data_IF_380602173757
#
_entry.id   IF_380602173757
#
_cell.length_a   1.000
_cell.length_b   1.000
_cell.length_c   1.000
_cell.angle_alpha   90.00
_cell.angle_beta   90.00
_cell.angle_gamma   90.00
#
_symmetry.space_group_name_H-M   'P 1'
#
loop_
_entity.id
_entity.type
_entity.pdbx_description
1 polymer ?
#
# COMPACT_ATOMS: atom_id res chain seq x y z
N UNK A 1 17.48 -19.96 -1.67
CA UNK A 1 16.81 -18.72 -2.47
C UNK A 1 15.94 -17.78 -1.62
N UNK A 2 16.47 -16.33 -1.68
CA UNK A 2 15.08 -15.56 -0.70
C UNK A 2 14.27 -15.05 -1.72
N UNK A 3 12.95 -15.60 -1.11
CA UNK A 3 11.96 -14.64 -2.13
C UNK A 3 11.86 -13.78 -2.70
N UNK A 4 11.52 -13.47 -3.91
CA UNK A 4 11.43 -12.05 -4.07
C UNK A 4 10.26 -11.31 -4.14
N UNK A 5 10.24 -9.82 -4.01
CA UNK A 5 9.13 -9.12 -3.40
C UNK A 5 8.61 -7.78 -4.88
N UNK A 6 7.72 -8.05 -5.14
CA UNK A 6 6.84 -7.16 -6.16
C UNK A 6 6.56 -5.68 -5.37
N UNK A 7 7.23 -4.47 -5.17
CA UNK A 7 6.62 -3.14 -4.66
C UNK A 7 6.01 -2.40 -6.11
N UNK A 8 4.92 -2.38 -5.82
CA UNK A 8 3.46 -1.60 -7.02
C UNK A 8 3.47 -0.06 -6.19
N UNK A 9 3.49 0.20 -7.31
CA UNK A 9 3.48 2.25 -7.35
C UNK A 9 4.69 2.56 -5.83
N UNK A 10 5.72 2.02 -6.33
CA UNK A 10 7.11 2.59 -5.58
C UNK A 10 6.98 4.14 -5.99
N UNK A 11 7.54 5.03 -4.95
CA UNK A 11 7.88 6.64 -5.55
C UNK A 11 9.41 6.56 -6.28
N UNK A 12 9.36 7.16 -6.61
CA UNK A 12 11.20 7.53 -7.47
C UNK A 12 11.80 7.83 -6.19
N UNK A 13 13.12 7.39 -6.04
CA UNK A 13 13.66 7.24 -5.06
C UNK A 13 13.39 6.81 -3.73
N UNK A 14 12.49 5.38 -3.88
CA UNK A 14 12.19 4.58 -2.88
C UNK A 14 13.27 4.12 -2.08
N UNK A 15 13.15 3.71 -0.88
CA UNK A 15 13.85 3.03 0.07
C UNK A 15 13.67 1.66 -0.25
N UNK A 16 12.64 1.16 -1.46
CA UNK A 16 12.22 -0.11 -1.56
C UNK A 16 13.29 -0.82 -2.29
N UNK A 17 14.32 0.45 -3.40
CA UNK A 17 14.98 -0.05 -4.33
C UNK A 17 16.82 -0.39 -3.75
N UNK A 18 16.83 -0.13 -2.32
CA UNK A 18 18.09 -0.80 -1.64
C UNK A 18 17.59 -2.00 -0.95
N UNK A 19 16.13 -2.71 -1.38
CA UNK A 19 16.13 -3.37 -0.20
C UNK A 19 16.63 -4.88 -1.28
N UNK A 20 16.83 -6.08 -0.78
CA UNK A 20 17.68 -7.17 -1.44
C UNK A 20 16.53 -8.01 -2.15
N UNK A 21 16.30 -8.70 -3.08
CA UNK A 21 15.54 -9.20 -3.25
C UNK A 21 13.96 -8.37 -4.13
N UNK A 22 14.10 -7.03 -3.72
CA UNK A 22 13.58 -6.25 -4.34
C UNK A 22 12.71 -5.58 -5.50
N UNK A 23 11.61 -5.77 -6.34
CA UNK A 23 11.58 -5.37 -7.95
C UNK A 23 10.76 -4.17 -8.00
N UNK A 24 11.39 -3.11 -7.87
CA UNK A 24 9.85 -1.76 -7.66
C UNK A 24 9.28 -1.40 -8.80
N UNK A 25 8.16 -1.36 -9.26
CA UNK A 25 7.62 -1.14 -10.43
C UNK A 25 6.61 0.39 -9.69
N UNK A 26 7.28 1.79 -10.36
CA UNK A 26 6.86 3.24 -10.10
C UNK A 26 6.40 3.87 -11.16
N UNK A 27 6.61 4.87 -11.75
CA UNK A 27 5.45 5.74 -12.55
C UNK A 27 6.21 5.44 -14.04
N UNK A 28 7.63 5.26 -13.84
CA UNK A 28 8.26 4.78 -15.43
C UNK A 28 8.13 2.94 -15.31
N UNK A 29 8.34 2.59 -14.44
CA UNK A 29 8.03 1.32 -15.19
C UNK A 29 6.78 0.82 -14.13
N UNK A 30 5.09 1.10 -15.22
CA UNK A 30 4.07 1.14 -14.81
C UNK A 30 3.49 -0.27 -14.21
N UNK A 31 2.74 0.13 -12.29
CA UNK A 31 2.45 -0.99 -11.91
C UNK A 31 2.04 -2.17 -12.51
N UNK A 32 1.30 -1.80 -13.60
CA UNK A 32 -0.08 -2.59 -14.48
C UNK A 32 0.95 -3.53 -15.44
N UNK A 33 2.49 -3.16 -15.84
CA UNK A 33 3.01 -4.14 -16.49
C UNK A 33 3.50 -5.61 -15.83
N UNK A 34 3.62 -5.24 -14.67
CA UNK A 34 3.87 -6.41 -13.77
C UNK A 34 3.10 -7.67 -13.69
N UNK A 35 3.52 -8.90 -14.06
CA UNK A 35 2.74 -10.14 -14.49
C UNK A 35 2.80 -10.98 -13.70
N UNK A 36 2.80 -11.11 -12.67
CA UNK A 36 2.49 -11.61 -11.14
C UNK A 36 3.65 -12.57 -10.96
N UNK A 37 3.15 -13.52 -10.36
CA UNK A 37 4.46 -14.56 -9.72
C UNK A 37 5.02 -14.14 -8.34
N UNK A 38 5.13 -12.74 -7.87
CA UNK A 38 5.78 -12.72 -5.88
C UNK A 38 4.62 -12.19 -5.39
N UNK A 39 5.08 -12.09 -4.27
CA UNK A 39 4.34 -11.36 -3.43
C UNK A 39 4.26 -10.04 -3.39
N UNK A 40 3.63 -9.09 -3.05
CA UNK A 40 3.48 -8.23 -3.33
C UNK A 40 2.69 -6.92 -2.59
N UNK A 41 3.97 -5.86 -1.98
CA UNK A 41 3.98 -4.75 -1.35
C UNK A 41 3.48 -3.91 -2.01
N UNK A 42 1.98 -3.41 -2.12
CA UNK A 42 1.50 -2.11 -2.70
C UNK A 42 1.11 -0.69 -2.30
N UNK A 43 1.45 0.30 -2.67
CA UNK A 43 1.05 1.50 -2.03
C UNK A 43 0.04 2.81 -3.49
N UNK A 44 -1.03 2.05 -3.86
CA UNK A 44 -1.37 2.82 -4.90
C UNK A 44 -1.60 4.00 -4.28
N UNK A 45 -2.08 4.84 -5.40
CA UNK A 45 -2.31 6.24 -5.44
C UNK A 45 -3.58 7.02 -4.51
N UNK A 46 -2.85 7.19 -3.24
CA UNK A 46 -3.99 7.23 -2.03
C UNK A 46 -5.00 8.80 -2.46
N UNK A 47 -4.44 9.72 -3.46
CA UNK A 47 -5.41 11.15 -3.20
C UNK A 47 -6.60 10.64 -3.96
N UNK A 48 -7.24 9.23 -4.35
CA UNK A 48 -8.59 9.27 -4.91
C UNK A 48 -9.37 9.03 -3.78
N UNK A 49 -8.67 8.53 -3.00
CA UNK A 49 -9.32 7.36 -1.89
C UNK A 49 -9.02 8.09 -0.28
N UNK A 50 -8.29 8.96 0.12
CA UNK A 50 -8.10 10.04 1.40
C UNK A 50 -8.92 10.56 1.74
N UNK A 51 -9.16 11.08 3.01
CA UNK A 51 -9.70 12.42 3.52
C UNK A 51 -10.32 13.65 2.54
N UNK A 52 -9.18 13.92 1.64
CA UNK A 52 -9.15 15.54 0.53
C UNK A 52 -9.43 14.58 -0.38
N UNK A 53 -9.89 13.62 -1.07
CA UNK A 53 -10.58 13.02 -1.81
C UNK A 53 -11.58 14.43 -2.73
N UNK A 54 -12.43 14.56 -2.49
CA UNK A 54 -12.99 15.91 -2.93
C UNK A 54 -12.12 16.96 -3.38
N UNK A 55 -10.89 17.30 -2.96
CA UNK A 55 -10.39 18.47 -3.79
C UNK A 55 -9.35 17.65 -4.39
N UNK A 56 -9.04 16.56 -4.91
CA UNK A 56 -7.93 15.96 -5.27
C UNK A 56 -8.97 15.87 -7.11
N UNK A 57 -7.85 16.02 -8.41
CA UNK A 57 -8.06 15.61 -9.64
C UNK A 57 -8.32 13.94 -10.12
N UNK A 58 -8.55 13.59 -9.12
CA UNK A 58 -8.43 12.14 -9.49
C UNK A 58 -9.15 11.60 -10.37
N UNK A 59 -8.74 10.89 -11.52
CA UNK A 59 -9.84 10.26 -12.37
C UNK A 59 -10.35 8.39 -12.70
N UNK A 60 -11.16 8.22 -13.50
CA UNK A 60 -11.42 6.97 -12.96
C UNK A 60 -10.54 5.84 -12.91
N UNK A 61 -9.51 5.86 -13.74
CA UNK A 61 -8.37 5.22 -14.61
C UNK A 61 -7.57 5.57 -12.94
N UNK A 62 -7.03 6.68 -12.47
CA UNK A 62 -6.72 6.04 -11.33
C UNK A 62 -6.92 5.40 -10.00
N UNK A 63 -8.16 5.57 -9.67
CA UNK A 63 -9.19 4.87 -8.66
C UNK A 63 -9.41 3.78 -8.89
N UNK A 64 -9.24 2.88 -10.49
CA UNK A 64 -9.09 1.60 -10.70
C UNK A 64 -8.28 1.05 -10.06
N UNK A 65 -6.57 1.66 -9.94
CA UNK A 65 -5.54 1.46 -9.49
C UNK A 65 -5.44 0.66 -8.64
N UNK A 66 -6.26 1.71 -7.17
CA UNK A 66 -6.15 1.00 -5.86
C UNK A 66 -7.03 0.04 -5.94
N UNK A 67 -8.12 -0.40 -6.47
CA UNK A 67 -9.25 -1.88 -6.87
C UNK A 67 -7.98 -2.80 -7.29
N UNK A 68 -7.47 -2.69 -8.52
CA UNK A 68 -6.22 -3.47 -8.88
C UNK A 68 -5.23 -4.26 -8.33
N UNK A 69 -4.49 -3.19 -7.67
CA UNK A 69 -3.64 -3.35 -6.25
C UNK A 69 -4.36 -4.54 -5.35
N UNK A 70 -5.25 -4.19 -4.64
CA UNK A 70 -6.40 -4.92 -3.97
C UNK A 70 -6.28 -6.33 -4.18
N UNK A 71 -6.98 -6.34 -5.93
CA UNK A 71 -6.37 -7.76 -6.43
C UNK A 71 -5.58 -8.79 -6.69
N UNK A 72 -3.98 -7.80 -6.72
CA UNK A 72 -2.89 -8.77 -6.87
C UNK A 72 -2.56 -8.87 -5.36
N UNK A 73 -2.70 -8.08 -4.05
CA UNK A 73 -2.58 -8.93 -2.91
C UNK A 73 -3.25 -9.83 -3.00
N UNK A 74 -4.87 -10.03 -3.12
CA UNK A 74 -5.01 -10.82 -2.94
C UNK A 74 -4.50 -12.44 -3.76
N UNK A 75 -4.57 -12.20 -5.01
CA UNK A 75 -4.08 -12.95 -5.78
C UNK A 75 -2.91 -13.61 -5.89
N UNK A 76 -1.26 -13.08 -5.07
CA UNK A 76 0.09 -13.28 -4.79
C UNK A 76 0.16 -13.14 -3.37
N UNK A 77 -0.63 -12.77 -2.91
CA UNK A 77 -0.39 -12.77 -1.29
C UNK A 77 0.47 -10.98 -1.27
N UNK A 78 0.39 -11.12 0.12
CA UNK A 78 1.29 -9.69 0.73
C UNK A 78 0.58 -8.60 1.35
N UNK A 79 0.43 -7.32 1.07
CA UNK A 79 0.61 -6.33 1.76
C UNK A 79 -0.14 -5.22 1.14
N UNK A 80 -1.24 -4.60 1.28
CA UNK A 80 -1.68 -3.03 0.41
C UNK A 80 -1.31 -2.22 1.60
N UNK A 81 -1.21 -1.28 1.50
CA UNK A 81 -0.64 0.36 2.25
C UNK A 81 -1.30 1.30 2.17
N UNK A 82 -2.39 1.89 2.48
CA UNK A 82 -3.60 3.01 2.42
C UNK A 82 -3.32 4.14 3.43
N UNK A 83 -3.52 5.56 4.07
CA UNK A 83 -4.06 6.23 4.90
C UNK A 83 -5.48 5.46 5.51
N UNK A 84 -5.33 5.54 6.97
CA UNK A 84 -6.71 4.81 7.70
C UNK A 84 -8.00 5.74 7.26
N UNK A 85 -8.51 4.89 7.39
CA UNK A 85 -10.15 4.93 6.65
C UNK A 85 -9.94 5.46 5.53
N UNK A 86 -9.53 5.02 4.67
CA UNK A 86 -9.13 4.91 2.74
C UNK A 86 -10.62 4.58 2.51
N UNK A 87 -11.46 5.28 1.43
CA UNK A 87 -12.49 4.98 0.99
C UNK A 87 -12.20 3.54 0.12
N UNK A 88 -11.39 3.10 -0.12
CA UNK A 88 -10.38 1.96 -1.00
C UNK A 88 -10.95 0.59 -0.35
N UNK A 89 -11.23 0.67 0.66
CA UNK A 89 -11.67 -0.17 1.57
C UNK A 89 -12.73 -0.81 1.15
N UNK A 90 -13.94 -0.03 1.30
CA UNK A 90 -15.22 -0.05 0.95
C UNK A 90 -15.31 -0.69 -0.57
N UNK A 91 -14.59 0.22 -1.34
CA UNK A 91 -14.60 -0.02 -2.77
C UNK A 91 -14.19 -1.11 -3.50
N UNK A 92 -13.06 -2.03 -2.59
CA UNK A 92 -12.43 -2.97 -3.20
C UNK A 92 -12.90 -4.25 -2.23
N UNK A 93 -13.89 -3.69 -1.36
CA UNK A 93 -14.53 -4.79 -0.69
C UNK A 93 -13.40 -5.68 0.54
N UNK A 94 -13.09 -4.79 0.87
CA UNK A 94 -11.87 -5.35 1.77
C UNK A 94 -12.04 -4.86 2.89
N UNK A 95 -11.85 -6.07 4.35
CA UNK A 95 -12.27 -6.56 5.24
C UNK A 95 -11.77 -4.90 6.54
N UNK A 96 -12.34 -4.38 7.51
CA UNK A 96 -12.15 -3.88 8.63
C UNK A 96 -11.41 -4.20 9.71
N UNK A 97 -10.27 -3.39 10.37
CA UNK A 97 -9.53 -3.86 11.88
C UNK A 97 -10.60 -4.97 12.70
N UNK A 98 -10.20 -6.15 12.21
CA UNK A 98 -10.97 -6.80 13.38
C UNK A 98 -11.92 -7.90 12.92
N UNK A 99 -12.16 -7.71 11.08
CA UNK A 99 -12.44 -8.96 10.23
C UNK A 99 -11.94 -9.37 9.47
N UNK A 100 -12.17 -10.54 8.36
CA UNK A 100 -11.42 -11.47 7.89
C UNK A 100 -12.53 -11.51 6.32
N UNK A 101 -11.67 -11.71 4.99
CA UNK A 101 -12.40 -11.58 4.03
C UNK A 101 -12.58 -13.18 4.10
N UNK A 102 -13.34 -13.70 2.54
CA UNK A 102 -13.26 -14.86 2.72
C UNK A 102 -12.17 -15.56 2.05
N UNK A 103 -11.15 -14.75 1.73
CA UNK A 103 -9.72 -15.37 1.27
C UNK A 103 -8.53 -15.34 3.05
N UNK A 104 -9.70 -14.59 3.55
CA UNK A 104 -8.58 -15.30 5.18
C UNK A 104 -7.66 -13.94 5.11
N UNK A 105 -7.99 -13.17 4.47
CA UNK A 105 -7.57 -11.79 4.51
C UNK A 105 -7.68 -10.54 5.48
N UNK A 106 -6.81 -9.78 6.33
CA UNK A 106 -7.24 -8.47 7.20
C UNK A 106 -6.56 -7.25 6.91
N UNK A 107 -6.80 -6.49 7.88
CA UNK A 107 -6.62 -5.89 8.24
C UNK A 107 -6.04 -4.65 9.39
N UNK A 108 -4.53 -4.44 9.35
CA UNK A 108 -3.79 -3.90 11.04
C UNK A 108 -4.21 -2.62 10.44
N UNK A 109 -4.47 -1.94 11.85
CA UNK A 109 -4.42 -0.33 11.79
C UNK A 109 -2.76 -0.06 12.48
N UNK A 110 -2.30 0.71 11.95
CA UNK A 110 -1.17 0.85 12.72
C UNK A 110 -0.51 2.35 12.84
N UNK A 111 0.86 2.91 13.34
CA UNK A 111 1.07 4.01 12.75
C UNK A 111 2.61 4.13 12.26
N UNK A 112 2.84 4.42 11.12
CA UNK A 112 4.11 4.51 10.42
C UNK A 112 5.12 5.50 11.62
N UNK A 113 4.85 6.52 12.54
CA UNK A 113 5.57 6.93 13.48
C UNK A 113 5.90 5.68 14.72
N UNK A 114 5.79 4.62 14.74
CA UNK A 114 6.54 3.13 15.40
C UNK A 114 7.82 3.11 14.52
N UNK A 115 7.97 3.18 13.37
CA UNK A 115 8.76 2.95 12.76
C UNK A 115 9.69 3.87 12.12
N UNK A 116 9.67 5.20 13.17
CA UNK A 116 10.53 6.28 13.12
C UNK A 116 10.20 7.26 12.16
N UNK A 117 8.52 7.08 11.60
CA UNK A 117 8.50 8.27 10.82
C UNK A 117 7.80 9.68 11.73
N UNK A 118 8.30 10.77 11.48
CA UNK A 118 8.26 12.14 12.16
C UNK A 118 6.87 12.49 12.17
N UNK A 119 5.82 12.56 11.84
CA UNK A 119 4.42 12.44 12.64
C UNK A 119 3.73 11.21 12.09
N UNK A 120 3.00 11.35 13.05
CA UNK A 120 2.09 10.43 13.35
C UNK A 120 1.24 10.16 12.16
N UNK A 121 1.33 9.13 11.28
CA UNK A 121 0.46 8.76 9.99
C UNK A 121 0.07 7.71 10.10
N UNK A 122 -1.45 7.62 10.48
CA UNK A 122 -1.95 6.10 10.65
C UNK A 122 -2.26 5.38 9.76
N UNK A 123 -2.12 4.27 9.44
CA UNK A 123 -2.12 3.48 8.24
C UNK A 123 -2.88 2.26 8.61
N UNK A 124 -3.46 1.51 7.17
CA UNK A 124 -4.14 0.60 7.24
C UNK A 124 -3.73 -0.39 6.19
N UNK A 125 -3.22 -1.78 6.92
CA UNK A 125 -2.63 -2.26 6.31
C UNK A 125 -3.19 -3.85 5.41
N UNK A 126 -3.61 -3.93 4.72
CA UNK A 126 -4.63 -4.94 4.05
C UNK A 126 -3.33 -6.19 4.20
N UNK A 127 -3.62 -7.38 4.77
CA UNK A 127 -2.41 -8.33 4.60
C UNK A 127 -3.24 -9.72 4.14
N UNK A 128 -3.26 -10.15 3.02
CA UNK A 128 -3.63 -11.37 2.40
C UNK A 128 -2.32 -12.70 2.70
N UNK A 129 -2.60 -14.01 3.02
CA UNK A 129 -1.44 -15.04 2.96
C UNK A 129 -0.88 -15.47 3.93
N UNK A 130 -1.38 -14.38 5.17
CA UNK A 130 -0.95 -15.04 6.56
C UNK A 130 -1.87 -14.83 7.52
N UNK A 131 -1.43 -15.32 8.52
CA UNK A 131 -2.28 -15.20 10.04
C UNK A 131 -2.17 -14.23 10.99
N UNK A 132 -3.21 -13.65 11.11
CA UNK A 132 -3.07 -12.11 12.12
C UNK A 132 -2.38 -12.77 13.58
N UNK A 133 -2.43 -13.90 14.05
CA UNK A 133 -2.23 -14.19 14.90
C UNK A 133 -0.03 -14.90 15.37
N UNK A 134 -0.11 -14.63 13.83
CA UNK A 134 1.53 -15.04 13.54
C UNK A 134 2.54 -13.87 12.98
N UNK A 135 1.69 -12.65 12.73
CA UNK A 135 2.43 -11.03 12.35
C UNK A 135 3.45 -11.15 13.18
N UNK A 136 4.63 -10.44 12.27
CA UNK A 136 5.71 -10.34 12.99
C UNK A 136 5.68 -8.99 13.81
N UNK A 137 6.53 -9.26 15.25
CA UNK A 137 6.56 -8.14 15.84
C UNK A 137 6.51 -6.50 15.33
N UNK A 138 5.83 -5.91 15.87
CA UNK A 138 5.79 -4.43 15.43
C UNK A 138 6.30 -3.70 16.70
N UNK A 139 7.03 -2.75 16.47
CA UNK A 139 7.92 -2.01 16.99
C UNK A 139 6.45 -0.92 17.80
N UNK A 140 6.06 -0.70 18.80
CA UNK A 140 5.34 -0.06 19.25
C UNK A 140 5.85 0.99 20.42
N UNK A 141 5.25 2.79 20.17
CA UNK A 141 6.22 3.75 20.70
C UNK A 141 4.70 4.42 21.07
N UNK A 142 5.25 4.57 22.45
CA UNK A 142 4.17 5.73 22.96
C UNK A 142 4.50 7.15 23.16
N UNK A 143 3.94 7.87 22.97
CA UNK A 143 4.14 9.56 22.99
C UNK A 143 3.86 9.99 21.59
N UNK A 144 3.90 11.55 21.44
CA UNK A 144 3.67 12.66 20.46
C UNK A 144 4.80 12.42 19.36
N UNK A 145 4.11 12.36 18.07
CA UNK A 145 5.38 12.17 17.48
C UNK A 145 5.78 14.35 17.38
N UNK A 146 6.89 14.20 16.78
CA UNK A 146 7.92 15.98 16.61
C UNK A 146 6.69 16.60 16.05
N UNK A 147 6.18 16.15 14.97
CA UNK A 147 5.65 17.05 13.83
C UNK A 147 4.37 16.09 13.38
N UNK A 148 3.96 17.16 12.82
CA UNK A 148 2.24 16.61 12.43
C UNK A 148 2.32 16.51 10.45
N UNK A 149 1.63 15.80 10.10
CA UNK A 149 1.56 15.45 8.27
C UNK A 149 1.01 16.34 7.98
N UNK A 150 -0.12 17.58 8.43
CA UNK A 150 -0.98 18.31 8.00
C UNK A 150 -1.21 19.78 9.45
N UNK A 151 -0.84 20.72 9.51
CA UNK A 151 -1.10 21.58 10.51
C UNK A 151 -3.23 22.09 10.22
N UNK A 152 -3.45 21.16 10.56
CA UNK A 152 -5.25 21.28 10.66
C UNK A 152 -5.57 21.94 11.77
N UNK A 153 -5.20 22.66 12.60
CA UNK A 153 -5.25 23.52 13.91
C UNK A 153 -5.22 24.87 13.22
N UNK A 154 -4.38 25.14 12.59
CA UNK A 154 -3.80 26.47 12.13
C UNK A 154 -2.94 27.36 13.38
N UNK A 155 -2.59 26.04 14.66
CA UNK A 155 -1.63 26.28 14.89
C UNK A 155 -0.18 27.42 14.63
N UNK A 156 0.32 28.47 15.44
CA UNK A 156 1.43 28.54 14.87
C UNK A 156 2.64 28.52 15.25
N UNK A 157 3.93 28.97 15.46
CA UNK A 157 4.97 28.86 16.00
C UNK A 157 5.01 29.55 17.32
N UNK A 158 5.38 29.27 18.53
CA UNK A 158 4.98 29.79 19.66
C UNK A 158 3.43 29.55 20.42
N UNK A 159 2.91 29.12 19.88
CA UNK A 159 1.25 28.76 20.40
C UNK A 159 1.42 27.06 21.61
N UNK A 160 0.68 26.86 22.11
CA UNK A 160 1.00 25.58 22.72
C UNK A 160 0.52 24.50 21.84
N UNK A 161 1.31 23.65 21.90
CA UNK A 161 0.77 22.45 20.95
C UNK A 161 1.24 22.33 19.61
N UNK A 162 1.91 23.36 19.06
CA UNK A 162 2.48 23.64 17.93
C UNK A 162 3.81 22.61 17.50
N UNK A 163 3.62 21.99 16.49
CA UNK A 163 4.54 21.20 15.76
C UNK A 163 4.71 21.42 14.44
N UNK A 164 5.90 21.19 13.52
CA UNK A 164 6.18 21.92 12.44
C UNK A 164 5.49 20.58 11.45
N UNK A 165 4.85 21.03 10.28
CA UNK A 165 4.58 19.72 9.47
C UNK A 165 6.16 19.30 8.66
N UNK A 166 5.67 17.83 8.59
CA UNK A 166 6.57 17.14 7.76
C UNK A 166 6.51 17.70 6.35
N UNK A 167 7.71 17.77 5.17
CA UNK A 167 7.94 17.92 4.08
C UNK A 167 6.86 16.97 3.01
N UNK A 168 6.25 17.85 2.00
CA UNK A 168 5.45 17.15 1.30
C UNK A 168 6.08 15.38 0.84
N UNK A 169 7.29 15.95 0.33
CA UNK A 169 8.14 14.49 0.03
C UNK A 169 8.10 13.51 1.39
N UNK A 170 8.32 13.82 2.62
CA UNK A 170 8.12 12.80 3.79
C UNK A 170 7.00 12.23 4.25
N UNK A 171 5.77 13.32 3.77
CA UNK A 171 4.26 12.99 3.80
C UNK A 171 4.15 11.27 3.12
N UNK A 172 4.52 11.52 2.13
CA UNK A 172 4.59 10.35 0.95
C UNK A 172 5.33 8.98 1.36
N UNK A 173 6.77 9.67 2.06
CA UNK A 173 7.72 8.32 1.93
C UNK A 173 7.18 7.37 3.20
N UNK A 174 7.66 6.24 3.06
CA UNK A 174 7.48 5.03 4.08
C UNK A 174 9.02 5.10 4.30
N UNK A 175 8.70 4.77 5.95
CA UNK A 175 10.23 4.59 7.06
C UNK A 175 10.83 3.18 6.30
N UNK A 176 12.39 3.51 6.39
CA UNK A 176 13.47 2.21 6.07
C UNK A 176 12.49 0.74 6.84
N UNK A 177 12.58 1.31 8.15
CA UNK A 177 12.22 0.03 9.19
C UNK A 177 10.87 -0.31 8.89
N UNK A 178 9.72 0.07 8.08
CA UNK A 178 8.42 -0.09 7.85
C UNK A 178 8.96 -0.76 6.58
N UNK A 179 9.12 -0.08 5.31
CA UNK A 179 9.52 -1.29 4.59
C UNK A 179 10.46 -2.14 4.61
N UNK A 180 10.89 -2.67 5.35
CA UNK A 180 11.79 -3.57 5.69
C UNK A 180 10.66 -5.18 5.94
N UNK A 181 9.97 -4.35 7.02
CA UNK A 181 8.85 -5.02 7.91
C UNK A 181 7.92 -5.49 7.25
N UNK A 182 6.94 -4.54 5.67
CA UNK A 182 6.32 -4.66 4.97
C UNK A 182 6.67 -6.12 3.96
N UNK A 183 8.34 -5.79 3.80
CA UNK A 183 8.63 -6.85 2.51
C UNK A 183 8.95 -8.13 3.41
N UNK A 184 9.21 -8.13 4.81
CA UNK A 184 9.43 -9.50 5.40
C UNK A 184 8.48 -10.51 5.56
N UNK A 185 6.80 -9.48 5.62
CA UNK A 185 5.46 -9.63 5.72
C UNK A 185 4.84 -10.74 4.36
N UNK A 186 5.30 -9.84 3.37
CA UNK A 186 4.96 -10.08 2.27
C UNK A 186 5.48 -11.58 1.70
N UNK A 187 6.89 -11.51 2.38
CA UNK A 187 7.70 -12.64 1.76
C UNK A 187 7.15 -13.91 2.97
N UNK A 188 6.41 -14.28 3.79
CA UNK A 188 5.74 -14.99 4.52
C UNK A 188 4.31 -15.32 4.38
N UNK A 189 3.68 -13.87 3.78
CA UNK A 189 2.32 -14.59 2.89
C UNK A 189 2.84 -15.54 1.61
N UNK A 190 3.42 -15.59 0.89
CA UNK A 190 3.98 -16.27 0.02
C UNK A 190 4.22 -17.70 0.31
N UNK A 191 5.25 -18.16 1.46
CA UNK A 191 5.68 -19.20 2.12
C UNK A 191 4.58 -19.97 2.28
N UNK A 192 3.50 -19.78 2.97
CA UNK A 192 2.19 -19.79 3.53
C UNK A 192 1.46 -20.56 2.16
N UNK A 193 1.22 -19.76 1.41
CA UNK A 193 0.29 -20.20 0.35
C UNK A 193 0.83 -21.71 -0.21
N UNK A 194 1.85 -21.87 -0.84
CA UNK A 194 2.94 -23.21 -0.82
C UNK A 194 2.35 -24.62 0.01
N UNK A 195 1.79 -23.96 1.43
CA UNK A 195 1.43 -25.09 2.32
C UNK A 195 0.01 -25.25 2.36
N UNK A 196 -0.28 -24.46 1.59
CA UNK A 196 -2.15 -24.69 1.90
C UNK A 196 -2.80 -25.03 0.52
N UNK A 197 -1.53 -24.92 -0.28
CA UNK A 197 -2.38 -24.68 -2.05
C UNK A 197 -2.57 -25.72 -2.81
N UNK A 198 -2.92 -26.69 -2.31
CA UNK A 198 -3.68 -28.00 -3.74
C UNK A 198 -4.67 -27.34 -4.79
N UNK A 199 -4.88 -26.49 -4.80
CA UNK A 199 -5.24 -25.62 -5.95
C UNK A 199 -4.72 -24.18 -6.59
N UNK A 200 -4.08 -24.29 -7.37
CA UNK A 200 -3.88 -22.90 -7.85
C UNK A 200 -4.90 -21.93 -8.41
N UNK A 201 -5.07 -21.11 -7.67
CA UNK A 201 -6.15 -20.40 -8.00
C UNK A 201 -5.57 -19.69 -9.07
N UNK A 202 -5.62 -20.00 -10.30
CA UNK A 202 -5.50 -19.45 -11.54
C UNK A 202 -5.37 -17.90 -11.83
N UNK A 203 -4.56 -16.95 -11.83
CA UNK A 203 -5.17 -15.55 -11.77
C UNK A 203 -5.86 -15.05 -12.70
N UNK A 204 -6.50 -14.17 -12.62
CA UNK A 204 -7.42 -13.59 -13.60
C UNK A 204 -6.69 -13.35 -14.62
N UNK A 205 -7.32 -13.95 -15.84
CA UNK A 205 -6.38 -13.73 -17.18
C UNK A 205 -5.65 -12.33 -17.26
N UNK A 206 -4.87 -12.02 -17.67
CA UNK A 206 -4.52 -11.10 -18.39
C UNK A 206 -5.78 -9.87 -19.00
N UNK A 207 -5.71 -8.87 -18.85
CA UNK A 207 -6.84 -8.16 -19.37
C UNK A 207 -5.90 -7.54 -20.83
N UNK A 208 -5.34 -8.62 -22.07
CA UNK A 208 -4.90 -8.42 -22.85
C UNK A 208 -5.76 -7.21 -24.06
N UNK A 209 -5.07 -5.99 -24.21
CA UNK A 209 -5.55 -5.22 -24.84
C UNK A 209 -7.21 -5.65 -25.25
N UNK A 210 -7.69 -4.26 -25.12
CA UNK A 210 -8.93 -3.99 -25.86
C UNK A 210 -8.78 -3.13 -27.21
N UNK A 211 -9.33 -3.23 -28.20
CA UNK A 211 -8.74 -2.40 -29.27
C UNK A 211 -8.39 -1.31 -29.66
N UNK A 212 -7.73 -0.69 -30.16
CA UNK A 212 -7.34 0.42 -30.52
C UNK A 212 -8.33 0.91 -31.64
N UNK A 213 -9.35 2.14 -31.49
CA UNK A 213 -9.82 2.50 -31.97
C UNK A 213 -9.16 3.98 -32.52
N UNK A 214 -8.67 3.42 -34.48
CA UNK A 214 -8.04 4.31 -34.96
C UNK A 214 -9.59 5.41 -35.02
N UNK A 215 -9.56 6.62 -34.65
CA UNK A 215 -9.89 7.71 -35.34
C UNK A 215 -9.64 7.95 -37.00
N UNK A 216 -10.25 7.85 -37.74
CA UNK A 216 -10.53 8.20 -39.17
C UNK A 216 -10.52 9.58 -38.77
N UNK A 217 -10.07 10.42 -39.54
CA UNK A 217 -10.95 12.25 -39.58
C UNK A 217 -11.66 11.69 -40.98
N UNK A 218 -12.73 12.95 -40.74
CA UNK A 218 -13.89 13.26 -41.52
C UNK A 218 -13.06 14.78 -41.59
N UNK A 219 -13.51 15.62 -42.68
CA UNK A 219 -13.14 17.17 -43.26
C UNK A 219 -13.86 18.07 -42.54
#
# INVERSE_FOLDING_TARGET
MMTKVAVLFAMPGSVYRDLDGVECYDAERDARTWGGGMPVVAHPPCRAWGKLRGFAKAGPAERALGIWAGHQVRAWGGVLEQPCWSKLWLAAGLPLPGDRDELGGFTLDVDQFWWGHRAQKRTWLYVCGWDPAEVPVMPFCLGQAPRVLTNVHGLRVGMAGYRPEVSKRERSATPLALARWLVDLARLCAARRYLWGGQVISGPASVAGGPVVKQSGLN
#
